data_IF_416044920776
#
_entry.id   IF_416044920776
#
_cell.length_a   1.000
_cell.length_b   1.000
_cell.length_c   1.000
_cell.angle_alpha   90.00
_cell.angle_beta   90.00
_cell.angle_gamma   90.00
#
_symmetry.space_group_name_H-M   'P 1'
#
loop_
_entity.id
_entity.type
_entity.pdbx_description
1 polymer ?
#
# COMPACT_ATOMS: atom_id res chain seq x y z
N UNK A 1 47.85 -5.31 -41.82
CA UNK A 1 47.68 -5.98 -40.47
C UNK A 1 46.29 -5.49 -40.40
N UNK A 2 45.37 -6.78 -40.59
CA UNK A 2 44.02 -6.47 -40.55
C UNK A 2 43.60 -7.10 -39.13
N UNK A 3 43.33 -6.11 -38.41
CA UNK A 3 42.81 -6.08 -36.73
C UNK A 3 41.50 -6.72 -36.84
N UNK A 4 41.07 -7.52 -36.42
CA UNK A 4 40.28 -8.20 -36.37
C UNK A 4 39.22 -8.08 -34.56
N UNK A 5 38.04 -7.26 -34.72
CA UNK A 5 37.86 -6.88 -33.38
C UNK A 5 36.63 -8.11 -33.18
N UNK A 6 37.09 -8.73 -32.38
CA UNK A 6 35.87 -9.79 -31.23
C UNK A 6 35.36 -8.41 -30.50
N UNK A 7 33.75 -8.43 -30.48
CA UNK A 7 33.14 -7.55 -29.49
C UNK A 7 32.42 -9.02 -28.55
N UNK A 8 32.76 -8.83 -27.88
CA UNK A 8 32.44 -9.84 -26.38
C UNK A 8 31.26 -9.01 -25.97
N UNK A 9 30.14 -9.25 -26.20
CA UNK A 9 28.81 -8.90 -25.85
C UNK A 9 28.48 -9.69 -24.87
N UNK A 10 28.59 -9.42 -23.48
CA UNK A 10 27.98 -9.96 -22.25
C UNK A 10 26.60 -10.18 -22.43
N UNK A 11 26.89 -11.52 -22.27
CA UNK A 11 24.70 -12.29 -22.21
C UNK A 11 24.74 -11.97 -20.96
N UNK A 12 24.06 -10.76 -20.90
CA UNK A 12 23.14 -10.76 -18.84
C UNK A 12 22.11 -11.94 -19.00
N UNK A 13 22.42 -12.78 -18.43
CA UNK A 13 20.70 -13.98 -18.20
C UNK A 13 19.93 -13.14 -17.57
N UNK A 14 18.93 -12.53 -18.04
CA UNK A 14 17.74 -11.97 -18.00
C UNK A 14 17.38 -13.71 -16.86
N UNK A 15 17.65 -14.03 -15.61
CA UNK A 15 16.96 -15.06 -15.13
C UNK A 15 15.39 -14.77 -14.90
N UNK A 16 14.42 -15.41 -15.74
CA UNK A 16 13.60 -15.40 -16.09
C UNK A 16 12.63 -16.06 -14.44
N UNK A 17 12.46 -15.06 -13.55
CA UNK A 17 12.01 -15.48 -12.31
C UNK A 17 10.27 -15.81 -13.06
N UNK A 18 10.56 -16.81 -12.94
CA UNK A 18 9.62 -17.95 -12.99
C UNK A 18 8.17 -18.15 -12.58
N UNK A 19 7.59 -16.70 -11.59
CA UNK A 19 6.57 -16.57 -11.17
C UNK A 19 6.39 -14.95 -10.57
N UNK A 20 5.14 -15.04 -10.65
CA UNK A 20 4.70 -13.22 -10.39
C UNK A 20 5.31 -12.77 -9.51
N UNK A 21 6.13 -11.86 -9.85
CA UNK A 21 7.04 -10.79 -8.50
C UNK A 21 6.51 -9.65 -8.81
N UNK A 22 7.02 -8.64 -8.17
CA UNK A 22 6.76 -7.30 -8.55
C UNK A 22 8.15 -6.68 -8.85
N UNK A 23 8.10 -5.61 -9.92
CA UNK A 23 9.41 -4.64 -10.24
C UNK A 23 10.00 -4.62 -8.73
N UNK A 24 11.34 -4.90 -9.37
CA UNK A 24 12.54 -4.35 -8.18
C UNK A 24 12.91 -3.32 -7.95
N UNK A 25 12.49 -2.60 -6.47
CA UNK A 25 12.74 -1.17 -6.48
C UNK A 25 14.23 -0.78 -6.45
N UNK A 26 14.27 0.46 -7.39
CA UNK A 26 15.15 1.19 -8.19
C UNK A 26 16.04 2.23 -7.53
N UNK A 27 15.57 2.20 -5.84
CA UNK A 27 16.63 3.34 -5.38
C UNK A 27 17.88 2.84 -4.63
N UNK A 28 18.52 3.00 -3.73
CA UNK A 28 20.06 2.68 -3.73
C UNK A 28 19.56 2.08 -1.44
N UNK A 29 18.20 2.28 -1.31
CA UNK A 29 17.64 1.66 0.31
C UNK A 29 16.95 0.48 0.08
N UNK A 30 17.20 -0.50 1.15
CA UNK A 30 16.61 -1.71 0.95
C UNK A 30 15.18 -1.55 2.18
N UNK A 31 14.17 -1.45 1.46
CA UNK A 31 12.30 -1.37 1.76
C UNK A 31 12.32 -2.23 3.21
N UNK A 32 11.88 -1.80 4.24
CA UNK A 32 11.35 -2.68 4.78
C UNK A 32 9.15 -2.40 4.87
N UNK A 33 8.59 -2.94 5.23
CA UNK A 33 7.32 -3.06 5.60
C UNK A 33 6.80 -3.51 7.03
N UNK A 34 5.95 -2.60 7.38
CA UNK A 34 5.21 -2.81 8.48
C UNK A 34 3.48 -2.61 8.18
N UNK A 35 2.38 -2.75 9.00
CA UNK A 35 1.31 -3.05 8.97
C UNK A 35 0.49 -2.47 10.51
N UNK A 36 -0.34 -1.65 10.07
CA UNK A 36 -0.99 -0.98 11.14
C UNK A 36 -2.39 -0.98 11.44
N UNK A 37 -2.75 -1.23 12.23
CA UNK A 37 -4.46 -1.23 12.63
C UNK A 37 -4.41 0.26 13.87
N UNK A 38 -5.24 1.28 13.13
CA UNK A 38 -5.29 2.46 13.50
C UNK A 38 -6.89 2.59 13.79
N UNK A 39 -7.18 2.88 15.26
CA UNK A 39 -8.70 3.27 16.01
C UNK A 39 -8.50 4.28 16.11
N UNK A 40 -9.37 5.06 15.26
CA UNK A 40 -9.72 6.80 15.55
C UNK A 40 -10.83 6.86 16.51
N UNK A 41 -10.88 7.13 17.51
CA UNK A 41 -12.26 6.78 18.92
C UNK A 41 -12.67 8.65 19.13
N UNK A 42 -12.25 9.19 18.52
CA UNK A 42 -12.88 10.49 18.14
C UNK A 42 -13.74 10.77 16.75
N UNK A 43 -13.42 9.96 16.43
CA UNK A 43 -14.57 9.80 15.19
C UNK A 43 -15.55 9.08 14.84
N UNK A 44 -17.14 9.09 14.27
CA UNK A 44 -17.91 7.92 14.45
C UNK A 44 -17.52 7.52 12.67
N UNK A 45 -17.43 6.20 12.27
CA UNK A 45 -17.56 5.66 11.14
C UNK A 45 -18.34 6.09 9.95
N UNK A 46 -18.13 6.42 8.85
CA UNK A 46 -19.24 6.84 8.36
C UNK A 46 -20.27 5.82 7.59
N UNK A 47 -19.82 4.72 8.08
CA UNK A 47 -20.73 3.89 7.41
C UNK A 47 -21.77 3.15 8.45
N UNK A 48 -20.88 2.51 9.26
CA UNK A 48 -21.54 1.52 9.84
C UNK A 48 -21.51 2.17 11.77
N UNK A 49 -21.03 3.11 12.16
CA UNK A 49 -21.34 3.94 13.22
C UNK A 49 -19.87 3.44 14.21
N UNK A 50 -19.96 3.41 15.43
CA UNK A 50 -18.96 2.96 16.04
C UNK A 50 -17.49 4.11 16.14
N UNK A 51 -16.02 3.50 16.53
CA UNK A 51 -14.92 4.39 16.49
C UNK A 51 -14.58 4.21 14.45
N UNK A 52 -13.85 5.05 14.13
CA UNK A 52 -13.38 5.02 12.65
C UNK A 52 -12.41 4.21 12.18
N UNK A 53 -12.03 3.08 12.43
CA UNK A 53 -11.03 1.97 11.92
C UNK A 53 -10.24 2.11 10.71
N UNK A 54 -8.81 1.65 11.02
CA UNK A 54 -8.13 1.76 9.20
C UNK A 54 -7.10 1.00 9.42
N UNK A 55 -6.95 0.70 8.50
CA UNK A 55 -5.65 -0.45 8.08
C UNK A 55 -4.65 0.21 7.29
N UNK A 56 -3.40 0.13 7.48
CA UNK A 56 -2.08 1.20 7.42
C UNK A 56 -1.01 0.05 6.91
N UNK A 57 -0.50 0.52 5.72
CA UNK A 57 0.87 -0.12 4.85
C UNK A 57 1.85 1.20 5.62
N UNK A 58 2.97 0.31 5.95
CA UNK A 58 3.82 1.67 5.83
C UNK A 58 5.74 0.70 5.34
N UNK A 59 5.60 1.44 4.13
CA UNK A 59 7.43 1.23 3.27
C UNK A 59 7.98 2.36 3.40
N UNK A 60 9.10 1.18 3.88
CA UNK A 60 9.98 2.72 4.86
C UNK A 60 11.88 2.00 4.36
N UNK A 61 12.86 3.50 4.23
CA UNK A 61 14.37 2.50 3.81
C UNK A 61 14.40 1.98 5.74
N UNK A 62 15.41 0.69 5.03
CA UNK A 62 15.63 -0.35 6.21
C UNK A 62 16.98 -0.69 5.72
N UNK A 63 17.89 -1.10 7.05
CA UNK A 63 18.60 -2.02 7.14
C UNK A 63 18.72 -3.32 6.82
N UNK A 64 19.79 -4.00 6.44
CA UNK A 64 19.82 -5.22 5.65
C UNK A 64 18.74 -6.21 6.63
N UNK A 65 17.97 -7.03 5.89
CA UNK A 65 16.86 -7.88 6.89
C UNK A 65 15.57 -8.35 6.10
N UNK A 66 14.83 -9.02 6.16
CA UNK A 66 13.73 -9.32 5.96
C UNK A 66 12.71 -8.17 5.95
N UNK A 67 11.97 -8.55 4.31
CA UNK A 67 11.77 -7.02 3.85
C UNK A 67 10.30 -6.71 4.98
N UNK A 68 9.60 -7.17 5.81
CA UNK A 68 8.17 -7.65 6.50
C UNK A 68 9.11 -7.21 7.90
N UNK A 69 8.69 -6.54 8.70
CA UNK A 69 8.90 -5.91 9.85
C UNK A 69 10.52 -5.83 10.09
N UNK A 70 11.40 -5.04 9.10
CA UNK A 70 12.83 -5.35 8.67
C UNK A 70 12.81 -3.57 9.95
N UNK A 71 14.32 -3.44 10.00
CA UNK A 71 14.50 -2.67 11.42
C UNK A 71 14.52 -1.29 10.15
N UNK A 72 13.80 -0.33 10.97
CA UNK A 72 14.13 1.21 10.22
C UNK A 72 15.47 1.69 10.46
N UNK A 73 15.65 1.84 8.55
CA UNK A 73 17.05 3.12 8.64
C UNK A 73 17.20 4.13 9.56
N UNK A 74 17.88 4.31 10.26
CA UNK A 74 17.59 6.01 11.60
C UNK A 74 17.93 6.86 10.13
N UNK A 75 17.25 7.74 10.56
CA UNK A 75 17.24 9.18 9.87
C UNK A 75 15.61 9.72 10.01
N UNK A 76 15.84 11.20 9.12
CA UNK A 76 14.33 12.02 9.08
C UNK A 76 14.31 11.26 7.66
N UNK A 77 13.10 10.86 7.41
CA UNK A 77 12.32 10.73 6.16
C UNK A 77 11.46 11.71 5.57
N UNK A 78 11.19 12.08 3.90
CA UNK A 78 9.94 12.85 3.81
C UNK A 78 8.65 11.43 4.18
N UNK A 79 7.80 12.12 4.48
CA UNK A 79 6.72 11.27 4.24
C UNK A 79 5.39 11.41 3.03
N UNK A 80 5.02 10.59 2.52
CA UNK A 80 3.96 10.47 1.53
C UNK A 80 2.81 9.29 1.94
N UNK A 81 1.59 9.88 1.83
CA UNK A 81 0.45 9.50 2.29
C UNK A 81 -0.41 9.22 1.28
N UNK A 82 -0.34 8.04 0.59
CA UNK A 82 -1.60 7.45 -0.32
C UNK A 82 -2.84 6.84 0.15
N UNK A 83 -3.63 7.32 -0.64
CA UNK A 83 -4.74 7.26 -0.14
C UNK A 83 -5.74 7.12 -1.37
N UNK A 84 -5.66 5.80 -1.52
CA UNK A 84 -6.43 5.22 -2.92
C UNK A 84 -7.59 5.44 -3.01
N UNK A 85 -8.16 5.36 -4.46
CA UNK A 85 -9.87 5.55 -5.02
C UNK A 85 -11.15 4.60 -4.01
N UNK A 86 -12.14 5.13 -4.86
CA UNK A 86 -13.12 4.16 -4.43
C UNK A 86 -13.08 2.93 -4.67
N UNK A 87 -13.00 2.10 -4.32
CA UNK A 87 -12.90 0.54 -4.05
C UNK A 87 -11.56 -0.15 -4.82
N UNK A 88 -10.24 0.53 -4.30
CA UNK A 88 -9.06 0.68 -4.43
C UNK A 88 -8.17 -0.19 -3.14
N UNK A 89 -7.84 -0.70 -3.26
CA UNK A 89 -7.19 -1.25 -1.42
C UNK A 89 -5.92 -0.79 -1.54
N UNK A 90 -5.19 -0.35 -0.62
CA UNK A 90 -3.54 -0.23 -0.11
C UNK A 90 -2.68 -0.47 -1.21
N UNK A 91 -3.06 -1.69 -1.31
CA UNK A 91 -1.50 -2.52 -1.73
C UNK A 91 -1.69 -2.58 -3.32
N UNK A 92 -2.32 -2.02 -4.20
CA UNK A 92 -2.68 -1.56 -5.45
C UNK A 92 -1.12 -0.80 -5.52
N UNK A 93 -0.90 0.17 -4.41
CA UNK A 93 0.22 1.00 -5.24
C UNK A 93 1.67 0.16 -4.34
N UNK A 94 1.71 -0.85 -4.08
CA UNK A 94 2.92 -1.36 -3.17
C UNK A 94 4.31 -1.17 -3.93
N UNK A 95 4.52 -1.46 -5.54
CA UNK A 95 5.58 -1.28 -5.97
C UNK A 95 5.74 0.28 -6.40
N UNK A 96 5.16 0.85 -6.21
CA UNK A 96 5.47 2.48 -6.03
C UNK A 96 5.61 3.10 -4.61
N UNK A 97 5.36 2.34 -3.56
CA UNK A 97 5.34 2.84 -2.19
C UNK A 97 6.91 2.18 -1.99
N UNK A 98 7.17 0.66 -2.62
CA UNK A 98 8.70 0.44 -2.50
C UNK A 98 9.51 1.29 -3.18
N UNK A 99 9.61 1.79 -4.14
CA UNK A 99 10.18 2.46 -5.25
C UNK A 99 10.54 4.09 -4.41
N UNK A 100 9.86 3.92 -3.93
CA UNK A 100 9.20 5.41 -2.92
C UNK A 100 10.32 5.49 -1.74
N UNK A 101 10.21 4.13 -0.84
CA UNK A 101 11.03 4.07 -0.11
C UNK A 101 12.39 3.63 -0.16
N UNK A 102 12.90 2.72 -1.10
CA UNK A 102 14.07 2.55 -1.73
C UNK A 102 15.00 3.94 -2.04
N UNK A 103 14.42 4.63 -2.25
CA UNK A 103 14.65 6.20 -2.88
C UNK A 103 15.06 7.19 -1.15
N UNK A 104 14.84 7.12 -0.41
CA UNK A 104 14.53 7.77 0.93
C UNK A 104 13.35 7.85 1.49
N UNK A 105 11.98 7.62 1.54
CA UNK A 105 10.81 8.40 1.90
C UNK A 105 10.30 7.27 3.01
N UNK A 106 9.05 7.44 3.64
CA UNK A 106 8.69 6.65 4.15
C UNK A 106 6.98 6.87 3.76
N UNK A 107 6.38 5.68 2.71
CA UNK A 107 5.17 5.52 2.20
C UNK A 107 4.22 5.18 3.16
N UNK A 108 3.39 5.92 3.60
CA UNK A 108 2.03 5.44 4.45
C UNK A 108 0.46 5.18 3.21
N UNK A 109 0.09 4.10 3.15
CA UNK A 109 -1.18 3.67 1.98
C UNK A 109 -1.87 3.09 3.30
N UNK A 110 -3.20 3.59 2.57
CA UNK A 110 -4.40 3.29 3.64
C UNK A 110 -5.62 3.03 3.19
N UNK A 111 -5.80 2.14 3.77
CA UNK A 111 -7.14 1.31 3.95
C UNK A 111 -8.50 2.26 4.20
N UNK A 112 -9.60 2.72 3.69
CA UNK A 112 -10.57 3.08 4.10
C UNK A 112 -11.73 2.39 4.36
N UNK A 113 -11.81 1.43 5.63
CA UNK A 113 -12.66 0.58 6.04
C UNK A 113 -14.04 1.05 5.12
N UNK A 114 -14.76 0.07 4.47
CA UNK A 114 -15.86 0.17 3.59
C UNK A 114 -15.95 0.95 2.14
N UNK A 115 -14.72 0.91 1.94
CA UNK A 115 -14.90 2.30 0.80
C UNK A 115 -13.62 0.86 -0.35
N UNK A 116 -12.90 0.06 0.25
CA UNK A 116 -12.28 -0.33 -1.05
C UNK A 116 -12.66 -2.43 -0.58
N UNK A 117 -12.48 -2.24 -1.75
CA UNK A 117 -13.25 -4.19 -2.24
C UNK A 117 -12.87 -5.08 -0.99
N UNK A 118 -11.82 -5.31 -0.04
CA UNK A 118 -11.88 -5.82 0.76
C UNK A 118 -10.41 -5.29 1.73
N UNK A 119 -10.89 -5.04 3.35
CA UNK A 119 -9.96 -4.89 4.14
C UNK A 119 -9.72 -5.75 5.28
N UNK A 120 -8.93 -6.22 5.53
CA UNK A 120 -8.43 -7.49 6.47
C UNK A 120 -7.62 -7.05 7.65
N UNK A 121 -8.26 -7.25 8.61
CA UNK A 121 -7.76 -6.67 10.19
C UNK A 121 -6.90 -7.94 11.04
N UNK A 122 -5.88 -7.11 12.21
CA UNK A 122 -5.11 -8.49 12.43
C UNK A 122 -5.90 -9.45 13.27
N UNK A 123 -7.47 -8.96 13.47
CA UNK A 123 -8.20 -10.34 14.23
C UNK A 123 -8.82 -11.25 13.08
N UNK A 124 -8.12 -11.42 11.73
CA UNK A 124 -8.76 -12.26 10.47
C UNK A 124 -10.34 -11.75 10.10
N UNK A 125 -10.89 -10.74 10.89
CA UNK A 125 -12.18 -10.03 10.01
C UNK A 125 -11.85 -9.34 9.04
N UNK A 126 -12.50 -9.44 8.22
CA UNK A 126 -12.40 -9.06 6.59
C UNK A 126 -13.44 -7.61 6.40
N UNK A 127 -13.08 -6.68 6.03
CA UNK A 127 -14.97 -5.72 5.75
C UNK A 127 -14.38 -5.14 4.50
N UNK A 128 -16.06 -5.48 4.06
CA UNK A 128 -15.89 -4.97 2.13
C UNK A 128 -16.39 -3.87 2.29
N UNK A 129 -16.54 -3.13 0.91
CA UNK A 129 -17.96 -1.88 0.39
C UNK A 129 -18.70 -2.49 0.17
N UNK A 130 -19.31 -3.80 -0.68
CA UNK A 130 -20.25 -4.24 -0.79
C UNK A 130 -20.26 -5.48 0.15
N UNK A 131 -21.57 -5.96 0.87
CA UNK A 131 -21.59 -6.92 1.90
C UNK A 131 -22.58 -7.42 1.41
N UNK A 132 -22.17 -9.18 1.09
CA UNK A 132 -23.61 -10.05 0.18
C UNK A 132 -24.51 -10.17 1.08
N UNK A 133 -24.74 -9.21 2.26
CA UNK A 133 -26.62 -9.49 2.95
C UNK A 133 -26.97 -7.72 2.87
N UNK A 134 -26.12 -7.34 2.53
CA UNK A 134 -26.62 -5.59 1.72
C UNK A 134 -25.78 -4.92 0.95
N UNK A 135 -26.01 -5.28 -0.06
CA UNK A 135 -25.29 -5.02 -1.30
C UNK A 135 -25.70 -3.55 -1.49
N UNK A 136 -26.75 -2.62 -1.33
CA UNK A 136 -26.38 -1.33 -1.35
C UNK A 136 -26.39 -0.63 -0.32
N UNK A 137 -26.03 -1.04 0.87
CA UNK A 137 -25.30 -0.28 2.27
C UNK A 137 -24.72 1.05 1.96
N UNK A 138 -23.65 0.50 1.22
CA UNK A 138 -22.94 1.68 0.86
C UNK A 138 -23.50 3.18 0.13
N UNK A 139 -23.98 2.52 -0.96
CA UNK A 139 -24.89 3.38 -2.08
C UNK A 139 -26.18 4.12 -1.22
N UNK A 140 -26.74 3.51 -0.68
CA UNK A 140 -28.02 3.79 0.29
C UNK A 140 -27.29 5.46 1.16
N UNK A 141 -25.65 5.18 2.18
CA UNK A 141 -25.66 5.99 2.62
C UNK A 141 -24.60 7.18 2.42
N UNK A 142 -24.15 7.11 0.98
CA UNK A 142 -23.71 8.16 -0.13
C UNK A 142 -25.01 9.17 -0.32
N UNK A 143 -25.91 8.55 -0.65
CA UNK A 143 -27.00 9.33 -1.62
C UNK A 143 -27.42 10.08 -0.27
N UNK A 144 -28.00 9.47 1.11
CA UNK A 144 -28.22 10.18 2.29
C UNK A 144 -27.38 11.36 2.56
N UNK A 145 -25.95 11.20 2.29
CA UNK A 145 -24.86 12.19 2.53
C UNK A 145 -24.94 13.19 2.10
N UNK A 146 -24.74 13.04 0.26
CA UNK A 146 -25.12 14.03 -0.62
C UNK A 146 -26.36 14.80 -0.90
N UNK A 147 -27.64 14.52 -0.12
CA UNK A 147 -28.51 15.28 -0.29
C UNK A 147 -28.81 16.52 1.13
N UNK A 148 -27.66 16.16 2.02
CA UNK A 148 -27.31 17.14 3.10
C UNK A 148 -26.53 18.12 2.63
N UNK A 149 -27.65 20.00 2.83
CA UNK A 149 -26.62 20.99 2.29
C UNK A 149 -25.68 20.69 3.68
N UNK A 150 -24.06 21.10 2.35
CA UNK A 150 -22.98 21.46 2.91
C UNK A 150 -23.49 22.72 3.79
N UNK A 151 -23.48 22.77 5.15
CA UNK A 151 -23.13 23.82 6.14
C UNK A 151 -21.66 24.70 5.87
#
# INVERSE_FOLDING_TARGET
>A
MLAVAVLLASVVPASAATGLALPRPSGPHRVGRTELHLVDVSRTDPWRGGPRELMVSLHYPALPGPGRDAVPLPGRWPVVVYSPGLDEPRTWCTATAEDLASRGYVVVSIDHTWESPEVEFPDGSVRTMVDPGEPDAFLRTALRRAGRPRR
#
